data_IF_663996916559
#
_entry.id   IF_663996916559
#
_cell.length_a   1.000
_cell.length_b   1.000
_cell.length_c   1.000
_cell.angle_alpha   90.00
_cell.angle_beta   90.00
_cell.angle_gamma   90.00
#
_symmetry.space_group_name_H-M   'P 1'
#
loop_
_entity.id
_entity.type
_entity.pdbx_description
1 polymer ?
#
# COMPACT_ATOMS: atom_id res chain seq x y z
N UNK A 1 -1.49 -1.17 -13.30
CA UNK A 1 -0.78 -1.17 -11.72
C UNK A 1 -2.28 -1.74 -11.06
N UNK A 2 -2.02 -2.95 -10.45
CA UNK A 2 -2.78 -4.11 -10.13
C UNK A 2 -3.08 -4.45 -8.53
N UNK A 3 -3.47 -5.57 -7.88
CA UNK A 3 -3.79 -6.28 -6.69
C UNK A 3 -1.88 -6.49 -6.44
N UNK A 4 -0.82 -7.70 -6.43
CA UNK A 4 -0.23 -7.86 -6.89
C UNK A 4 1.41 -6.53 -6.40
N UNK A 5 0.71 -5.70 -7.53
CA UNK A 5 1.46 -4.73 -7.61
C UNK A 5 1.67 -3.81 -5.79
N UNK A 6 0.17 -3.89 -5.42
CA UNK A 6 0.16 -3.42 -3.99
C UNK A 6 0.63 -3.84 -2.91
N UNK A 7 0.83 -5.39 -3.20
CA UNK A 7 1.63 -6.29 -2.03
C UNK A 7 2.29 -6.21 -2.32
N UNK A 8 3.68 -6.15 -3.45
CA UNK A 8 5.00 -5.51 -3.56
C UNK A 8 5.42 -4.47 -2.90
N UNK A 9 4.48 -3.54 -3.42
CA UNK A 9 4.84 -1.44 -2.73
C UNK A 9 4.78 -2.47 -0.77
N UNK A 10 3.69 -2.52 -0.61
CA UNK A 10 3.39 -2.72 0.74
C UNK A 10 4.69 -3.36 1.37
N UNK A 11 5.42 -4.47 0.56
CA UNK A 11 6.42 -5.32 1.21
C UNK A 11 7.54 -4.30 1.21
N UNK A 12 7.69 -3.21 -0.05
CA UNK A 12 8.93 -2.85 -0.37
C UNK A 12 8.86 -1.48 1.00
N UNK A 13 7.48 -0.88 1.36
CA UNK A 13 7.44 0.31 2.44
C UNK A 13 7.96 -0.60 3.63
N UNK A 14 7.79 -2.01 3.82
CA UNK A 14 8.15 -2.54 5.22
C UNK A 14 9.51 -2.87 5.63
N UNK A 15 10.12 -3.19 3.98
CA UNK A 15 11.57 -3.52 3.68
C UNK A 15 12.76 -2.49 4.09
N UNK A 16 12.15 -1.44 3.42
CA UNK A 16 12.85 0.10 2.89
C UNK A 16 12.99 0.98 3.78
N UNK A 17 11.56 1.18 4.32
CA UNK A 17 10.80 2.53 5.14
C UNK A 17 9.91 3.03 4.10
N UNK A 18 8.86 4.31 4.78
CA UNK A 18 8.03 5.14 4.65
C UNK A 18 9.02 6.43 3.68
N UNK A 19 8.16 6.51 2.60
CA UNK A 19 8.32 7.17 1.71
C UNK A 19 10.63 7.09 1.19
N UNK A 20 10.48 6.37 1.22
CA UNK A 20 12.37 5.32 -0.04
C UNK A 20 11.59 4.28 -1.21
N UNK A 21 11.07 5.34 -1.99
CA UNK A 21 10.32 4.85 -3.12
C UNK A 21 11.37 4.68 -4.12
N UNK A 22 12.67 5.36 -3.85
CA UNK A 22 13.87 5.43 -5.08
C UNK A 22 14.20 4.02 -4.61
N UNK A 23 15.02 3.69 -3.29
CA UNK A 23 15.56 2.35 -2.63
C UNK A 23 14.86 1.18 -3.14
N UNK A 24 13.34 1.29 -2.73
CA UNK A 24 12.28 0.22 -2.91
C UNK A 24 12.58 -0.08 -4.80
N UNK A 25 12.25 0.63 -5.89
CA UNK A 25 12.54 1.02 -7.08
C UNK A 25 13.94 0.22 -7.62
N UNK A 26 14.55 0.42 -6.59
CA UNK A 26 16.45 0.07 -7.40
C UNK A 26 16.39 -1.28 -6.57
N UNK A 27 15.51 -2.09 -5.94
CA UNK A 27 15.78 -3.28 -5.80
C UNK A 27 14.97 -4.20 -6.54
N UNK A 28 15.89 -5.40 -7.27
CA UNK A 28 15.73 -6.08 -7.79
C UNK A 28 14.26 -6.82 -7.31
N UNK A 29 13.93 -7.28 -6.50
CA UNK A 29 13.66 -8.49 -5.29
C UNK A 29 11.96 -7.43 -5.89
N UNK A 30 11.73 -5.81 -5.90
CA UNK A 30 10.46 -5.14 -6.13
C UNK A 30 10.54 -4.67 -7.56
N UNK A 31 10.94 -5.24 -8.26
CA UNK A 31 11.27 -4.89 -9.96
C UNK A 31 9.67 -4.90 -10.03
N UNK A 32 9.01 -5.59 -9.80
CA UNK A 32 7.56 -5.42 -10.60
C UNK A 32 6.76 -4.17 -10.38
N UNK A 33 7.00 -3.00 -9.14
CA UNK A 33 6.54 -1.83 -8.84
C UNK A 33 7.05 -0.79 -9.93
N UNK A 34 8.41 -1.37 -11.31
CA UNK A 34 8.80 -0.37 -12.16
C UNK A 34 7.85 -1.24 -13.47
N UNK A 35 7.24 -2.04 -13.68
CA UNK A 35 6.72 -2.49 -14.69
C UNK A 35 5.76 -1.71 -15.45
N UNK A 36 4.18 -1.31 -14.65
CA UNK A 36 3.70 0.13 -15.17
C UNK A 36 3.97 0.77 -15.88
N UNK A 37 5.41 1.26 -15.74
CA UNK A 37 6.21 3.00 -15.84
C UNK A 37 7.05 2.68 -17.01
N UNK A 38 7.10 1.49 -17.82
CA UNK A 38 8.27 1.09 -18.85
C UNK A 38 8.07 1.88 -19.96
N UNK A 39 6.70 2.34 -20.54
CA UNK A 39 6.70 3.00 -21.74
C UNK A 39 6.67 4.26 -21.47
N UNK A 40 6.57 5.07 -20.18
CA UNK A 40 6.85 6.53 -19.90
C UNK A 40 8.62 6.90 -19.93
N UNK A 41 9.01 6.37 -19.46
CA UNK A 41 10.43 6.62 -19.14
C UNK A 41 11.17 7.45 -19.95
N UNK A 42 10.94 7.58 -21.57
CA UNK A 42 11.13 8.73 -22.09
C UNK A 42 10.63 10.06 -22.13
N UNK A 43 9.60 10.31 -20.84
CA UNK A 43 9.19 11.50 -20.29
C UNK A 43 10.25 12.26 -19.73
N UNK A 44 9.94 13.44 -20.04
CA UNK A 44 10.82 14.90 -18.96
C UNK A 44 10.05 14.20 -17.67
N UNK A 45 10.48 14.39 -16.20
CA UNK A 45 9.75 14.50 -15.04
C UNK A 45 9.58 12.96 -14.57
N UNK A 46 10.00 11.68 -15.36
CA UNK A 46 9.46 10.58 -14.97
C UNK A 46 9.82 9.94 -13.42
N UNK A 47 10.67 10.38 -13.20
CA UNK A 47 10.97 9.63 -11.66
C UNK A 47 10.16 10.34 -10.70
N UNK A 48 9.42 11.77 -10.70
CA UNK A 48 9.12 12.64 -10.00
C UNK A 48 7.04 11.77 -10.16
N UNK A 49 7.03 12.23 -11.55
CA UNK A 49 5.45 11.82 -11.83
C UNK A 49 5.59 9.96 -11.28
N UNK A 50 5.92 9.15 -11.18
CA UNK A 50 6.73 7.78 -10.60
C UNK A 50 6.66 7.86 -9.07
N UNK A 51 7.26 8.40 -8.33
CA UNK A 51 7.25 8.69 -6.77
C UNK A 51 6.16 9.46 -6.21
N UNK A 52 4.93 10.41 -7.26
CA UNK A 52 3.80 10.68 -7.27
C UNK A 52 3.23 10.05 -6.70
N UNK A 53 2.78 8.68 -7.90
CA UNK A 53 1.95 7.93 -7.77
C UNK A 53 1.93 6.95 -6.58
N UNK A 54 3.47 6.27 -6.83
CA UNK A 54 3.57 5.24 -5.62
C UNK A 54 3.39 5.88 -4.29
N UNK A 55 3.52 7.30 -3.38
CA UNK A 55 3.05 7.56 -2.26
C UNK A 55 1.10 8.27 -2.47
N UNK A 56 0.85 8.02 -3.65
CA UNK A 56 -0.51 8.40 -3.40
C UNK A 56 -1.06 7.14 -3.65
N UNK A 57 -0.55 6.04 -4.26
CA UNK A 57 -1.32 4.40 -3.75
C UNK A 57 -0.79 4.16 -2.45
N UNK A 58 0.29 4.22 -2.00
CA UNK A 58 0.35 4.07 -0.23
C UNK A 58 -0.61 4.40 0.29
N UNK A 59 -0.54 5.40 0.34
CA UNK A 59 -2.06 6.20 0.89
C UNK A 59 -3.52 6.27 1.25
N UNK A 60 -3.79 5.49 -0.35
CA UNK A 60 -4.78 4.84 -0.29
C UNK A 60 -5.09 3.46 0.31
N UNK A 61 -3.79 2.32 0.06
CA UNK A 61 -4.13 1.13 0.70
C UNK A 61 -3.31 1.39 2.41
N UNK A 62 -2.70 1.92 3.08
CA UNK A 62 -2.59 2.64 4.37
C UNK A 62 -4.19 3.00 4.96
N UNK A 63 -5.03 3.72 4.33
CA UNK A 63 -6.36 4.04 4.36
C UNK A 63 -7.25 2.90 4.54
N UNK A 64 -7.20 1.86 3.72
CA UNK A 64 -7.86 0.64 3.66
C UNK A 64 -7.06 -0.14 4.77
N UNK A 65 -6.01 0.11 5.22
CA UNK A 65 -5.59 -1.22 6.24
C UNK A 65 -6.58 -0.70 7.01
N UNK A 66 -5.94 0.74 7.69
CA UNK A 66 -7.00 1.29 8.97
C UNK A 66 -8.67 0.96 9.03
N UNK A 67 -8.95 1.02 7.69
CA UNK A 67 -10.19 0.68 7.94
C UNK A 67 -10.87 -0.60 8.11
N UNK A 68 -10.30 -2.08 7.33
CA UNK A 68 -10.53 -3.27 7.67
C UNK A 68 -9.67 -3.87 9.14
N UNK A 69 -9.18 -3.13 9.39
CA UNK A 69 -8.60 -3.03 11.40
C UNK A 69 -9.80 -2.49 12.35
N UNK A 70 -10.34 -1.31 11.83
CA UNK A 70 -11.54 -0.46 12.50
C UNK A 70 -12.56 -1.46 12.55
N UNK A 71 -13.22 -2.05 11.00
CA UNK A 71 -14.34 -3.03 10.88
C UNK A 71 -14.21 -4.20 11.92
N UNK A 72 -12.99 -4.95 12.26
CA UNK A 72 -12.41 -6.12 12.25
C UNK A 72 -12.79 -5.68 14.10
N UNK A 73 -11.99 -4.53 14.71
CA UNK A 73 -12.00 -3.93 16.20
C UNK A 73 -13.86 -3.59 16.70
N UNK A 74 -14.82 -2.87 15.44
CA UNK A 74 -16.00 -2.52 16.26
C UNK A 74 -17.10 -4.24 15.74
N UNK A 75 -16.40 -5.60 14.84
CA UNK A 75 -17.48 -6.57 14.76
C UNK A 75 -16.56 -7.10 16.48
N UNK A 76 -15.71 -7.58 17.04
CA UNK A 76 -15.40 -7.63 17.99
C UNK A 76 -16.27 -6.95 19.43
N UNK A 77 -16.15 -5.70 19.72
CA UNK A 77 -16.88 -5.52 20.15
C UNK A 77 -18.69 -5.31 20.64
N UNK A 78 -18.89 -5.52 19.03
CA UNK A 78 -20.55 -5.97 18.83
C UNK A 78 -20.84 -7.55 19.78
N UNK A 79 -19.80 -8.12 18.96
CA UNK A 79 -20.06 -9.97 19.69
C UNK A 79 -19.58 -9.76 21.15
N UNK A 80 -18.81 -9.09 22.04
CA UNK A 80 -18.62 -8.94 23.68
C UNK A 80 -19.89 -8.00 23.69
N UNK A 81 -20.47 -6.86 23.27
CA UNK A 81 -21.78 -6.98 23.88
C UNK A 81 -22.92 -7.58 23.81
N UNK A 82 -23.22 -8.45 23.01
CA UNK A 82 -24.30 -9.36 22.54
C UNK A 82 -23.95 -10.69 23.94
N UNK A 83 -22.73 -10.87 24.12
CA UNK A 83 -22.28 -12.11 25.18
C UNK A 83 -22.69 -11.43 26.34
N UNK A 84 -22.59 -9.68 26.62
CA UNK A 84 -22.55 -9.36 27.81
C UNK A 84 -24.41 -8.82 28.63
N UNK A 85 -25.28 -9.11 27.49
CA UNK A 85 -26.61 -8.89 27.37
C UNK A 85 -27.33 -9.94 26.85
N UNK A 86 -27.16 -10.98 28.05
CA UNK A 86 -28.09 -12.52 27.26
C UNK A 86 -29.56 -11.82 27.23
N UNK A 87 -30.61 -11.38 26.31
CA UNK A 87 -31.96 -11.25 26.91
C UNK A 87 -32.75 -12.59 27.14
#
# INVERSE_FOLDING_TARGET
WHRRHDYWLLAGVVTHGYSRWQDIQIDPKFSIINEPFKMDMAKGNFLEMKNKFLARRFKLLEQALVIEEQLRRAAFLGLAMEQTNPA
#
